data_IF_143894418350
#
_entry.id   IF_143894418350
#
_cell.length_a   1.000
_cell.length_b   1.000
_cell.length_c   1.000
_cell.angle_alpha   90.00
_cell.angle_beta   90.00
_cell.angle_gamma   90.00
#
_symmetry.space_group_name_H-M   'P 1'
#
loop_
_entity.id
_entity.type
_entity.pdbx_description
1 polymer ?
#
# COMPACT_ATOMS: atom_id res chain seq x y z
N UNK A 1 -16.06 -8.39 0.72
CA UNK A 1 -15.77 -7.83 1.47
C UNK A 1 -14.13 -7.41 1.11
N UNK A 2 -14.12 -6.16 1.72
CA UNK A 2 -12.37 -6.24 0.83
C UNK A 2 -11.82 -6.74 2.14
N UNK A 3 -10.49 -7.16 1.54
CA UNK A 3 -9.49 -7.08 2.37
C UNK A 3 -8.25 -5.94 2.59
N UNK A 4 -7.65 -5.62 4.00
CA UNK A 4 -6.37 -5.01 3.93
C UNK A 4 -5.29 -5.78 4.45
N UNK A 5 -3.91 -5.91 3.70
CA UNK A 5 -2.87 -6.73 4.07
C UNK A 5 -2.21 -5.56 4.05
N UNK A 6 -1.31 -6.17 4.99
CA UNK A 6 0.37 -5.42 4.99
C UNK A 6 1.09 -5.53 4.16
N UNK A 7 1.49 -4.84 3.54
CA UNK A 7 2.55 -6.09 2.69
C UNK A 7 4.08 -5.03 2.76
N UNK A 8 4.55 -3.89 3.27
CA UNK A 8 5.77 -3.07 3.58
C UNK A 8 5.54 -2.46 4.87
N UNK A 9 6.22 -2.44 5.51
CA UNK A 9 6.38 -1.79 6.79
C UNK A 9 7.67 -0.57 6.82
N UNK A 10 7.95 0.23 6.90
CA UNK A 10 9.15 1.09 6.98
C UNK A 10 10.12 0.78 7.89
N UNK A 11 10.94 0.72 8.25
CA UNK A 11 11.68 1.25 9.31
C UNK A 11 11.70 2.72 9.90
N UNK A 12 10.86 3.70 9.22
CA UNK A 12 10.60 5.16 10.03
C UNK A 12 9.07 4.70 10.48
N UNK A 13 8.67 3.91 10.33
CA UNK A 13 7.39 3.48 11.38
C UNK A 13 5.99 4.05 10.21
N UNK A 14 6.23 3.61 9.26
CA UNK A 14 5.14 3.77 8.15
C UNK A 14 4.48 2.55 7.76
N UNK A 15 3.11 2.33 7.77
CA UNK A 15 2.79 1.34 7.59
C UNK A 15 1.80 1.14 5.91
N UNK A 16 2.47 0.25 5.22
CA UNK A 16 1.73 0.04 3.98
C UNK A 16 1.35 -1.41 3.50
N UNK A 17 -0.35 -0.87 3.26
CA UNK A 17 -1.55 -1.96 3.20
C UNK A 17 -1.83 -2.26 1.75
N UNK A 18 -2.23 -2.57 0.82
CA UNK A 18 -2.77 -3.42 0.05
C UNK A 18 -4.69 -3.54 0.28
N UNK A 19 -5.74 -2.79 -0.06
CA UNK A 19 -6.22 -3.12 -0.34
C UNK A 19 -6.56 -4.14 -1.53
N UNK A 20 -7.34 -5.46 -0.95
CA UNK A 20 -7.95 -6.56 -2.28
C UNK A 20 -9.05 -6.95 -2.65
N UNK A 21 -9.97 -6.91 -3.50
CA UNK A 21 -10.93 -7.16 -3.92
C UNK A 21 -11.39 -8.41 -3.80
N UNK A 22 -12.62 -8.89 -4.56
CA UNK A 22 -13.19 -10.09 -4.03
C UNK A 22 -12.88 -10.99 -5.10
N UNK A 23 -11.54 -10.87 -5.80
CA UNK A 23 -10.98 -11.69 -6.89
C UNK A 23 -9.44 -11.59 -6.84
N UNK A 24 -9.03 -11.40 -5.63
CA UNK A 24 -7.52 -11.17 -5.14
C UNK A 24 -6.52 -10.04 -5.78
N UNK A 25 -7.36 -9.43 -6.24
CA UNK A 25 -6.93 -8.17 -7.20
C UNK A 25 -6.54 -7.00 -5.84
N UNK A 26 -5.78 -6.33 -6.29
CA UNK A 26 -5.37 -5.09 -5.13
C UNK A 26 -5.67 -4.34 -6.10
N UNK A 27 -6.91 -3.27 -5.18
CA UNK A 27 -7.91 -2.37 -5.97
C UNK A 27 -7.37 -0.82 -5.33
N UNK A 28 -6.66 -0.75 -4.11
CA UNK A 28 -5.96 0.45 -3.46
C UNK A 28 -4.50 0.29 -2.42
N UNK A 29 -3.57 1.04 -2.64
CA UNK A 29 -2.92 0.98 -1.51
C UNK A 29 -3.33 2.08 -0.54
N UNK A 30 -3.10 1.68 1.31
CA UNK A 30 -3.35 2.29 1.84
C UNK A 30 -1.72 2.80 2.61
N UNK A 31 -1.61 3.76 2.59
CA UNK A 31 -0.54 4.42 3.51
C UNK A 31 -0.73 4.82 4.70
N UNK A 32 -0.26 4.50 5.80
CA UNK A 32 -0.43 4.63 7.55
C UNK A 32 0.62 5.26 7.95
N UNK A 33 0.90 6.50 7.68
CA UNK A 33 1.54 7.50 8.47
C UNK A 33 1.95 6.84 10.07
N UNK A 34 2.93 7.02 10.40
CA UNK A 34 3.76 6.58 11.88
C UNK A 34 2.55 7.31 12.78
N UNK A 35 2.48 6.84 14.28
CA UNK A 35 1.92 7.63 15.00
C UNK A 35 2.77 9.38 15.63
N UNK A 36 3.75 9.12 15.46
CA UNK A 36 4.71 10.56 14.82
C UNK A 36 4.24 11.71 13.81
N UNK A 37 4.05 10.91 13.15
CA UNK A 37 3.22 12.09 11.97
C UNK A 37 1.48 12.24 12.10
N UNK A 38 1.47 11.89 13.27
CA UNK A 38 -0.51 11.92 13.17
C UNK A 38 -1.16 10.79 12.97
N UNK A 39 -0.36 9.33 12.57
CA UNK A 39 -1.06 8.63 12.50
C UNK A 39 -2.52 8.20 11.20
N UNK A 40 -2.07 9.14 10.06
CA UNK A 40 -2.48 9.61 8.71
C UNK A 40 -2.98 8.49 7.91
N UNK A 41 -4.21 8.01 7.75
CA UNK A 41 -4.18 7.07 6.49
C UNK A 41 -4.85 7.90 5.36
N UNK A 42 -3.73 7.42 4.37
CA UNK A 42 -3.81 7.80 3.27
C UNK A 42 -4.29 6.68 2.28
N UNK A 43 -5.34 6.50 1.46
CA UNK A 43 -5.88 6.14 0.33
C UNK A 43 -5.63 6.11 -0.93
N UNK A 44 -4.86 5.82 -2.17
CA UNK A 44 -4.00 5.83 -3.19
C UNK A 44 -4.92 5.09 -3.82
N UNK A 45 -5.35 5.05 -5.29
CA UNK A 45 -5.75 3.55 -6.09
C UNK A 45 -4.51 2.94 -6.34
N UNK A 46 -3.97 1.82 -6.49
CA UNK A 46 -3.42 1.46 -6.86
C UNK A 46 -2.50 1.89 -8.06
N UNK A 47 -3.49 2.04 -9.39
CA UNK A 47 -3.03 2.36 -10.78
C UNK A 47 -2.55 3.45 -10.43
N UNK A 48 -2.79 4.78 -9.83
CA UNK A 48 -2.23 5.70 -9.14
C UNK A 48 -0.72 5.91 -8.84
N UNK A 49 -0.72 4.94 -7.29
CA UNK A 49 -0.16 4.78 -6.83
C UNK A 49 1.47 4.12 -7.61
N UNK A 50 1.22 3.26 -8.63
CA UNK A 50 2.05 2.51 -8.95
C UNK A 50 2.28 3.88 -10.60
N UNK A 51 2.06 4.79 -10.70
CA UNK A 51 2.06 5.50 -11.56
C UNK A 51 3.19 6.44 -11.78
N UNK A 52 2.31 7.14 -9.88
CA UNK A 52 3.20 7.75 -9.14
C UNK A 52 4.60 7.46 -8.75
N UNK A 53 4.74 6.32 -7.81
CA UNK A 53 5.55 5.86 -7.33
C UNK A 53 6.60 4.87 -7.90
N UNK A 54 6.63 4.77 -9.28
CA UNK A 54 6.80 3.32 -10.13
C UNK A 54 8.80 2.77 -9.58
N UNK A 55 9.54 3.72 -8.89
CA UNK A 55 11.03 3.55 -8.24
C UNK A 55 10.73 3.45 -6.91
N UNK A 56 9.96 3.59 -5.94
CA UNK A 56 9.96 3.91 -4.79
C UNK A 56 9.68 1.71 -4.28
N UNK A 57 10.99 1.79 -2.87
CA UNK A 57 10.63 0.34 -2.33
C UNK A 57 9.02 0.37 -2.14
N UNK A 58 8.06 1.16 -1.70
CA UNK A 58 6.85 0.47 -1.47
C UNK A 58 6.02 0.34 -2.51
N UNK A 59 6.12 0.77 -3.50
CA UNK A 59 6.07 0.56 -5.00
C UNK A 59 6.50 -0.71 -5.56
N UNK A 60 7.90 -0.99 -5.42
CA UNK A 60 8.64 -2.77 -5.46
C UNK A 60 7.52 -3.91 -4.75
N UNK A 61 7.30 -3.48 -3.57
CA UNK A 61 6.85 -4.31 -2.51
C UNK A 61 4.82 -4.48 -3.07
N UNK A 62 4.16 -3.25 -3.22
CA UNK A 62 3.32 -3.21 -4.05
C UNK A 62 2.75 -4.65 -5.37
N UNK A 63 3.82 -4.00 -5.89
CA UNK A 63 3.81 -4.88 -7.43
C UNK A 63 4.50 -6.51 -6.77
N UNK A 64 5.05 -6.41 -6.87
CA UNK A 64 5.71 -8.10 -5.80
C UNK A 64 4.10 -8.69 -5.43
N UNK A 65 3.12 -8.11 -5.04
CA UNK A 65 2.33 -8.67 -4.43
C UNK A 65 1.34 -8.47 -5.18
N UNK A 66 1.02 -8.00 -6.40
CA UNK A 66 0.17 -7.71 -7.48
C UNK A 66 0.94 -9.22 -9.28
N UNK A 67 1.93 -9.62 -9.06
CA UNK A 67 2.49 -10.18 -9.60
C UNK A 67 2.65 -12.02 -8.67
N UNK A 68 2.48 -11.81 -7.66
CA UNK A 68 1.95 -12.89 -7.11
C UNK A 68 0.72 -14.00 -7.39
#
# INVERSE_FOLDING_TARGET
MADLQIVYRSPNGDDWMVERGSSNDVIAVVHQANAASGGTRTRTPVAEFLERGGGSPEAVAVRAILAE
#
